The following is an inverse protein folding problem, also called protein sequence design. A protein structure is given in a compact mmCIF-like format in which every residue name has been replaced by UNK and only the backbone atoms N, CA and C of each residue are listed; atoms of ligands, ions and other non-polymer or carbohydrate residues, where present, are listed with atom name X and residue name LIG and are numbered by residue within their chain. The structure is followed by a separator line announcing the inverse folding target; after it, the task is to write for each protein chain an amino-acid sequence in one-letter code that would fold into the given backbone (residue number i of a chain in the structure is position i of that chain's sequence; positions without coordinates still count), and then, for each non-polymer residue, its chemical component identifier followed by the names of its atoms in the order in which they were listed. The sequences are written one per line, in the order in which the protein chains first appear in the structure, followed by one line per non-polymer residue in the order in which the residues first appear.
data_IF_707972067869
#
_entry.id   IF_707972067869
#
_cell.length_a   1.000
_cell.length_b   1.000
_cell.length_c   1.000
_cell.angle_alpha   90.00
_cell.angle_beta   90.00
_cell.angle_gamma   90.00
#
_symmetry.space_group_name_H-M   'P 1'
#
loop_
_entity.id
_entity.type
_entity.pdbx_description
1 polymer ?
#
# COMPACT_ATOMS: atom_id res chain seq x y z
N UNK A 1 -14.89 -40.65 -11.27
CA UNK A 1 -13.99 -40.10 -10.13
C UNK A 1 -13.15 -38.96 -9.90
N UNK A 2 -14.33 -38.27 -9.48
CA UNK A 2 -13.40 -36.58 -9.48
C UNK A 2 -12.78 -36.51 -7.70
N UNK A 3 -11.47 -36.52 -7.67
CA UNK A 3 -10.90 -36.38 -6.79
C UNK A 3 -11.20 -35.23 -6.28
N UNK A 4 -11.41 -34.77 -4.65
CA UNK A 4 -11.74 -33.74 -3.97
C UNK A 4 -10.08 -33.24 -3.73
N UNK A 5 -10.72 -31.84 -3.19
CA UNK A 5 -8.95 -31.46 -2.87
C UNK A 5 -8.46 -31.97 -1.58
N UNK A 6 -9.31 -32.72 -0.71
CA UNK A 6 -8.46 -33.19 0.69
C UNK A 6 -8.02 -34.52 0.10
N UNK A 7 -8.24 -34.97 -1.18
CA UNK A 7 -7.74 -36.28 -1.32
C UNK A 7 -6.46 -35.81 -1.82
N UNK A 8 -5.99 -34.24 -2.70
CA UNK A 8 -4.98 -34.08 -3.26
C UNK A 8 -3.84 -34.23 -1.93
N UNK A 9 -4.20 -33.00 -1.06
CA UNK A 9 -3.55 -32.68 0.40
C UNK A 9 -2.93 -34.20 0.69
N UNK A 10 -3.50 -35.05 0.71
CA UNK A 10 -3.39 -36.69 1.45
C UNK A 10 -2.15 -37.41 0.61
N UNK A 11 -2.32 -37.38 -0.28
CA UNK A 11 -1.48 -37.42 -1.49
C UNK A 11 -0.02 -36.93 -1.36
N UNK A 12 0.44 -35.49 -1.10
CA UNK A 12 1.27 -35.08 -0.67
C UNK A 12 1.87 -35.04 0.42
N UNK A 13 1.30 -35.34 1.36
CA UNK A 13 1.84 -35.85 2.91
C UNK A 13 2.19 -37.06 3.10
N UNK A 14 2.47 -38.48 2.14
CA UNK A 14 2.94 -39.74 2.39
C UNK A 14 4.30 -39.90 1.23
N UNK A 15 5.00 -38.95 0.97
CA UNK A 15 6.32 -39.32 0.43
C UNK A 15 6.76 -37.52 0.63
N UNK A 16 7.51 -37.54 1.06
CA UNK A 16 8.61 -36.11 1.66
C UNK A 16 8.99 -36.69 2.88
N UNK A 17 9.17 -37.74 3.65
CA UNK A 17 10.17 -37.87 5.16
C UNK A 17 11.52 -37.80 4.27
N UNK A 18 12.33 -37.57 4.01
CA UNK A 18 13.63 -37.46 3.99
C UNK A 18 14.79 -36.16 4.54
N UNK A 19 14.84 -36.99 5.68
CA UNK A 19 16.13 -36.22 6.42
C UNK A 19 17.28 -35.69 5.86
N UNK A 20 17.01 -34.03 5.90
CA UNK A 20 18.76 -33.43 5.65
C UNK A 20 19.13 -32.98 6.70
N UNK A 21 20.34 -33.96 7.24
CA UNK A 21 21.16 -33.68 8.25
C UNK A 21 22.22 -32.46 7.69
N UNK A 22 22.52 -30.75 7.83
CA UNK A 22 22.97 -30.36 7.17
C UNK A 22 23.76 -29.67 8.47
N UNK A 23 24.86 -30.05 8.61
CA UNK A 23 25.74 -29.65 9.58
C UNK A 23 25.95 -28.38 9.25
N UNK A 24 25.57 -27.39 10.82
CA UNK A 24 26.06 -25.69 10.81
C UNK A 24 27.73 -26.15 10.58
N UNK A 25 28.24 -25.32 9.89
CA UNK A 25 29.11 -24.90 9.47
C UNK A 25 29.52 -23.10 10.26
N UNK A 26 29.45 -22.50 11.20
CA UNK A 26 30.24 -21.45 11.80
C UNK A 26 31.27 -21.00 10.83
N UNK A 27 30.74 -19.78 9.85
CA UNK A 27 31.73 -19.26 9.29
C UNK A 27 31.91 -17.72 10.30
N UNK A 28 32.87 -17.62 11.12
CA UNK A 28 32.93 -16.33 11.42
C UNK A 28 34.00 -15.79 10.78
N UNK A 29 33.57 -14.55 9.77
CA UNK A 29 34.05 -14.05 8.70
C UNK A 29 33.91 -12.73 9.40
N UNK A 30 34.92 -11.97 9.87
CA UNK A 30 35.29 -10.59 10.45
C UNK A 30 34.79 -10.06 9.07
N UNK A 31 34.09 -9.01 8.22
CA UNK A 31 33.84 -8.15 7.34
C UNK A 31 34.87 -7.17 7.57
N UNK A 32 36.04 -7.14 6.77
CA UNK A 32 36.75 -5.45 6.81
C UNK A 32 35.67 -5.21 5.90
N UNK A 33 35.32 -3.53 6.80
CA UNK A 33 34.97 -2.55 5.13
C UNK A 33 35.96 -2.03 4.27
N UNK A 34 35.62 -2.81 3.47
CA UNK A 34 36.61 -2.84 2.03
C UNK A 34 35.23 -1.95 1.40
N UNK A 35 35.99 -0.40 0.98
CA UNK A 35 35.07 0.64 0.66
C UNK A 35 34.81 0.69 -0.95
N UNK A 36 34.59 -0.48 -0.72
CA UNK A 36 33.96 -0.73 -2.48
C UNK A 36 32.93 0.28 -2.80
N UNK A 37 32.95 1.39 -3.63
CA UNK A 37 31.39 1.76 -4.37
C UNK A 37 31.08 0.62 -4.76
N UNK A 38 30.21 -0.08 -4.11
CA UNK A 38 28.89 -1.01 -4.57
C UNK A 38 28.09 -0.04 -5.43
N UNK A 39 27.71 -0.36 -7.05
CA UNK A 39 27.06 0.39 -7.93
C UNK A 39 25.74 -0.36 -7.57
N UNK A 40 25.39 0.17 -6.50
CA UNK A 40 23.81 -0.15 -6.12
C UNK A 40 23.01 0.91 -7.70
N UNK A 41 21.99 -0.74 -8.33
CA UNK A 41 21.40 -0.65 -9.14
C UNK A 41 20.13 0.32 -9.24
N UNK A 42 19.57 1.34 -9.50
CA UNK A 42 18.75 2.44 -9.14
C UNK A 42 17.77 2.13 -10.26
N UNK A 43 16.68 2.29 -9.70
CA UNK A 43 15.67 2.28 -11.08
C UNK A 43 15.48 3.01 -11.97
N UNK A 44 15.27 2.70 -12.82
CA UNK A 44 15.10 4.05 -14.36
C UNK A 44 14.01 5.03 -14.30
N UNK A 45 13.13 4.75 -13.54
CA UNK A 45 11.80 6.06 -13.12
C UNK A 45 12.64 7.11 -12.58
N UNK A 46 12.81 8.33 -13.91
CA UNK A 46 13.35 9.45 -13.16
C UNK A 46 12.04 10.55 -12.94
N UNK A 47 12.71 11.44 -11.91
CA UNK A 47 11.73 12.77 -11.61
C UNK A 47 10.57 11.78 -10.48
N UNK A 48 10.95 10.88 -9.74
CA UNK A 48 9.90 10.83 -8.75
C UNK A 48 10.16 11.37 -7.49
N UNK A 49 9.43 12.45 -7.00
CA UNK A 49 10.01 12.64 -5.37
C UNK A 49 10.01 11.37 -4.40
N UNK A 50 9.61 9.98 -4.39
CA UNK A 50 9.42 9.24 -3.77
C UNK A 50 10.74 8.62 -4.16
N UNK A 51 10.85 8.17 -4.63
CA UNK A 51 12.16 7.16 -5.17
C UNK A 51 13.06 8.18 -4.85
N UNK A 52 13.15 9.54 -5.28
CA UNK A 52 14.46 10.26 -5.61
C UNK A 52 14.81 10.28 -3.88
N UNK A 53 13.98 10.33 -3.07
CA UNK A 53 13.97 10.37 -1.44
C UNK A 53 14.86 9.71 -0.87
N UNK A 54 14.42 7.76 -1.17
CA UNK A 54 15.06 7.00 -0.70
C UNK A 54 16.63 6.55 -0.79
N UNK A 55 17.46 7.64 -1.49
CA UNK A 55 18.46 7.01 -1.87
C UNK A 55 19.51 7.09 -0.38
N UNK A 56 19.47 7.90 0.44
CA UNK A 56 20.08 7.78 1.48
C UNK A 56 20.00 6.44 2.62
N UNK A 57 18.33 6.28 2.40
CA UNK A 57 18.03 4.95 2.94
C UNK A 57 18.77 3.58 2.56
N UNK A 58 18.52 3.56 1.58
CA UNK A 58 18.96 2.00 0.31
C UNK A 58 20.77 2.20 0.71
N UNK A 59 21.01 3.29 0.60
CA UNK A 59 22.56 3.20 0.95
C UNK A 59 23.48 3.05 2.28
N UNK A 60 22.62 3.40 3.23
CA UNK A 60 23.01 3.11 4.44
C UNK A 60 21.83 2.31 5.16
N UNK A 61 20.97 1.72 4.97
CA UNK A 61 19.92 0.65 5.46
C UNK A 61 21.13 -1.05 6.21
N UNK A 62 20.93 -0.80 7.58
CA UNK A 62 21.13 -1.93 8.39
C UNK A 62 20.39 -2.98 8.79
N UNK A 63 19.14 -3.40 8.75
CA UNK A 63 18.41 -4.17 8.93
C UNK A 63 17.23 -4.56 7.85
N UNK A 64 17.66 -3.85 7.18
CA UNK A 64 16.58 -4.44 5.61
C UNK A 64 17.45 -4.49 4.45
N UNK A 65 17.80 -5.07 3.33
CA UNK A 65 18.26 -5.39 2.26
C UNK A 65 17.76 -5.59 1.45
N UNK A 66 17.97 -5.36 -0.05
CA UNK A 66 17.77 -5.95 -1.10
C UNK A 66 18.37 -6.63 -2.08
N UNK A 67 18.15 -7.94 -2.29
CA UNK A 67 18.56 -9.01 -3.15
C UNK A 67 18.73 -8.73 -4.52
N UNK A 68 19.23 -7.90 -5.13
CA UNK A 68 19.19 -7.53 -6.75
C UNK A 68 19.33 -8.78 -7.78
N UNK A 69 19.76 -9.91 -7.16
CA UNK A 69 20.26 -11.41 -8.04
C UNK A 69 18.89 -11.99 -8.03
N UNK A 70 18.34 -11.68 -6.63
CA UNK A 70 16.31 -12.25 -6.56
C UNK A 70 15.67 -11.45 -7.16
N UNK A 71 15.96 -10.39 -7.34
CA UNK A 71 15.01 -9.15 -8.17
C UNK A 71 14.75 -10.08 -9.68
N UNK A 72 15.70 -9.56 -10.64
CA UNK A 72 16.39 -10.34 -11.92
C UNK A 72 15.48 -11.69 -11.76
N UNK A 73 15.95 -12.96 -10.84
CA UNK A 73 15.37 -14.08 -10.93
C UNK A 73 13.31 -14.22 -10.90
N UNK A 74 12.96 -13.32 -9.95
CA UNK A 74 11.77 -12.83 -10.29
C UNK A 74 11.26 -12.57 -11.25
N UNK A 75 11.52 -11.16 -11.71
CA UNK A 75 11.80 -10.80 -13.27
C UNK A 75 11.42 -12.00 -14.22
N UNK A 76 12.61 -12.83 -14.39
CA UNK A 76 12.41 -13.71 -15.71
C UNK A 76 11.33 -14.42 -15.97
N UNK A 77 10.47 -14.68 -14.55
CA UNK A 77 9.40 -15.44 -14.76
C UNK A 77 8.53 -14.65 -15.28
N UNK A 78 7.93 -13.62 -14.08
CA UNK A 78 6.94 -12.82 -13.72
C UNK A 78 6.66 -12.09 -14.98
N UNK A 79 7.73 -11.11 -15.72
CA UNK A 79 7.51 -10.90 -17.25
C UNK A 79 6.29 -11.95 -18.10
N UNK A 80 6.47 -12.98 -17.78
CA UNK A 80 5.18 -13.54 -18.41
C UNK A 80 4.09 -13.88 -18.08
N UNK A 81 3.70 -13.48 -16.88
CA UNK A 81 2.11 -13.27 -16.69
C UNK A 81 1.60 -12.04 -17.03
N UNK A 82 0.52 -12.21 -17.09
CA UNK A 82 -0.71 -11.11 -17.55
C UNK A 82 -0.54 -10.05 -16.15
N UNK A 83 -0.59 -8.73 -16.38
CA UNK A 83 -0.29 -7.84 -15.60
C UNK A 83 -0.97 -6.45 -15.84
N UNK A 84 -2.28 -7.14 -16.01
CA UNK A 84 -3.53 -6.22 -16.23
C UNK A 84 -3.29 -4.59 -15.57
N UNK A 85 -4.08 -3.34 -16.01
CA UNK A 85 -4.31 -2.47 -15.30
C UNK A 85 -5.59 -3.17 -14.49
N UNK A 86 -5.20 -3.02 -13.48
CA UNK A 86 -6.40 -3.80 -12.04
C UNK A 86 -7.45 -2.62 -12.49
N UNK A 87 -8.59 -3.18 -13.11
CA UNK A 87 -10.26 -2.68 -13.12
C UNK A 87 -10.37 -3.03 -12.18
N UNK A 88 -9.97 -2.12 -11.06
CA UNK A 88 -10.65 -2.37 -9.57
C UNK A 88 -12.08 -1.27 -9.99
N UNK A 89 -12.77 -1.88 -10.18
CA UNK A 89 -14.01 -1.80 -10.22
C UNK A 89 -14.26 -0.44 -9.17
N UNK A 90 -14.92 0.64 -9.75
CA UNK A 90 -15.20 2.31 -8.83
C UNK A 90 -16.19 0.81 -7.45
N UNK A 91 -15.90 0.91 -6.25
CA UNK A 91 -16.89 0.13 -5.41
C UNK A 91 -18.26 0.03 -5.48
N UNK A 92 -18.92 -0.48 -5.61
CA UNK A 92 -20.15 -0.67 -5.38
C UNK A 92 -20.97 -0.35 -6.42
N UNK A 93 -20.73 -0.24 -8.12
CA UNK A 93 -21.32 0.15 -9.11
C UNK A 93 -21.20 1.56 -8.86
N UNK A 94 -20.43 2.70 -8.87
CA UNK A 94 -20.27 3.93 -8.55
C UNK A 94 -19.67 4.25 -10.10
N UNK A 95 -19.53 3.64 -10.87
CA UNK A 95 -18.66 4.29 -12.18
C UNK A 95 -19.58 5.16 -13.20
N UNK A 96 -21.44 5.12 -12.85
CA UNK A 96 -21.84 5.97 -13.62
C UNK A 96 -22.01 7.33 -13.06
N UNK A 97 -21.76 7.62 -11.72
CA UNK A 97 -21.37 9.24 -11.33
C UNK A 97 -20.27 9.29 -10.89
N UNK A 98 -19.12 9.47 -11.69
CA UNK A 98 -17.61 9.56 -11.27
C UNK A 98 -17.23 10.58 -10.34
N UNK A 99 -17.97 11.83 -10.42
CA UNK A 99 -17.98 12.90 -9.08
C UNK A 99 -17.99 12.28 -8.09
N UNK A 100 -19.17 11.21 -7.91
CA UNK A 100 -19.52 11.10 -6.35
C UNK A 100 -18.28 9.65 -6.39
N UNK A 101 -18.30 8.90 -7.31
CA UNK A 101 -16.80 7.64 -6.95
C UNK A 101 -15.45 8.36 -6.28
N UNK A 102 -14.95 9.21 -7.01
CA UNK A 102 -13.91 10.33 -6.89
C UNK A 102 -14.00 10.73 -5.05
N UNK A 103 -14.97 11.58 -4.98
CA UNK A 103 -15.54 11.65 -3.24
C UNK A 103 -15.19 10.07 -2.40
N UNK A 104 -16.19 9.30 -3.16
CA UNK A 104 -16.18 8.33 -1.94
C UNK A 104 -14.72 7.46 -1.78
N UNK A 105 -14.00 7.23 -2.92
CA UNK A 105 -12.30 6.64 -3.17
C UNK A 105 -11.62 7.41 -2.28
N UNK A 106 -11.55 9.11 -2.43
CA UNK A 106 -10.84 9.70 -1.34
C UNK A 106 -11.81 10.02 -0.17
N UNK A 107 -12.31 9.91 0.30
CA UNK A 107 -13.17 9.75 1.83
C UNK A 107 -12.30 8.90 2.51
N UNK A 108 -13.08 7.34 1.63
CA UNK A 108 -12.54 5.85 1.92
C UNK A 108 -10.94 6.23 2.59
N UNK A 109 -10.03 6.78 1.29
CA UNK A 109 -8.43 6.94 1.44
C UNK A 109 -8.06 7.86 2.44
N UNK A 110 -8.90 8.76 3.33
CA UNK A 110 -8.47 9.65 3.99
C UNK A 110 -8.15 8.60 5.62
N UNK A 111 -9.07 7.65 6.00
CA UNK A 111 -8.94 6.96 6.82
C UNK A 111 -8.78 5.33 6.70
N UNK A 112 -7.96 5.17 5.55
CA UNK A 112 -7.97 3.64 4.84
C UNK A 112 -6.43 3.29 5.41
N UNK A 113 -6.52 2.95 7.14
CA UNK A 113 -5.43 2.87 7.84
C UNK A 113 -6.05 1.43 9.20
N UNK A 114 -5.28 0.66 9.68
CA UNK A 114 -5.52 -0.06 10.54
C UNK A 114 -6.81 -0.38 10.92
N UNK A 115 -6.74 -1.41 10.44
CA UNK A 115 -8.03 -2.91 10.22
C UNK A 115 -7.96 -4.10 10.99
N UNK A 116 -6.62 -3.95 12.15
CA UNK A 116 -6.78 -5.25 12.71
C UNK A 116 -6.58 -4.87 14.16
N UNK A 117 -7.13 -5.43 15.07
CA UNK A 117 -6.96 -4.53 16.73
C UNK A 117 -5.61 -4.93 17.29
N UNK A 118 -5.13 -3.92 17.44
CA UNK A 118 -3.31 -4.16 18.05
C UNK A 118 -3.58 -5.51 19.03
N UNK A 119 -4.17 -6.03 19.80
CA UNK A 119 -4.83 -6.78 21.23
C UNK A 119 -4.67 -7.86 20.79
N UNK A 120 -5.59 -7.84 20.08
CA UNK A 120 -6.65 -9.17 19.87
C UNK A 120 -5.83 -9.88 18.85
N UNK A 121 -5.08 -9.37 17.75
CA UNK A 121 -5.26 -9.87 15.89
C UNK A 121 -6.35 -9.52 15.10
N UNK A 122 -7.97 -9.41 15.85
CA UNK A 122 -8.87 -9.80 15.41
C UNK A 122 -8.98 -8.50 14.40
N UNK A 123 -9.40 -9.06 12.92
CA UNK A 123 -9.79 -8.28 11.40
C UNK A 123 -11.17 -7.69 11.60
N UNK A 124 -10.93 -6.49 11.31
CA UNK A 124 -12.46 -5.30 11.26
C UNK A 124 -12.80 -6.19 9.97
N UNK A 125 -14.36 -6.20 10.67
CA UNK A 125 -15.51 -7.29 9.27
C UNK A 125 -16.91 -7.13 9.71
N UNK A 126 -17.53 -6.62 8.38
CA UNK A 126 -18.66 -6.69 8.30
C UNK A 126 -19.71 -7.73 7.07
N UNK A 127 -20.89 -7.12 6.90
CA UNK A 127 -21.90 -7.93 5.98
C UNK A 127 -22.49 -6.68 5.70
N UNK A 128 -22.44 -6.49 4.49
CA UNK A 128 -23.01 -5.32 3.55
C UNK A 128 -23.92 -6.30 2.17
N UNK A 129 -25.11 -6.63 1.37
CA UNK A 129 -25.84 -6.89 0.74
C UNK A 129 -25.80 -8.45 0.24
N UNK A 130 -25.33 -8.59 1.14
CA UNK A 130 -25.22 -10.39 1.16
C UNK A 130 -24.18 -11.11 1.21
N UNK A 131 -22.76 -9.74 0.97
CA UNK A 131 -21.44 -10.73 0.90
C UNK A 131 -20.88 -9.91 2.23
N UNK A 132 -19.71 -10.82 2.12
CA UNK A 132 -18.82 -10.83 3.86
C UNK A 132 -17.29 -9.69 3.02
N UNK A 133 -17.28 -8.73 4.21
CA UNK A 133 -15.80 -7.93 3.64
C UNK A 133 -15.11 -7.86 4.78
N UNK A 134 -13.92 -7.72 4.89
CA UNK A 134 -13.00 -7.31 5.67
C UNK A 134 -11.99 -6.62 5.15
N UNK A 135 -11.36 -5.98 6.10
CA UNK A 135 -10.16 -4.88 6.26
C UNK A 135 -10.48 -3.63 5.30
N UNK A 136 -10.17 -3.60 4.23
CA UNK A 136 -10.73 -2.03 3.66
C UNK A 136 -11.73 -2.39 3.12
N UNK A 137 -12.33 -3.09 2.45
CA UNK A 137 -13.55 -3.43 1.62
C UNK A 137 -14.43 -3.29 2.61
N UNK A 138 -14.29 -3.85 3.95
CA UNK A 138 -15.13 -3.44 5.20
C UNK A 138 -15.14 -2.08 5.27
N UNK A 139 -14.05 -1.40 5.20
CA UNK A 139 -14.34 0.45 5.63
C UNK A 139 -15.24 0.54 4.38
N UNK A 140 -15.11 0.24 2.98
CA UNK A 140 -16.01 0.89 1.86
C UNK A 140 -17.33 0.47 2.03
N UNK A 141 -17.53 -0.93 2.24
CA UNK A 141 -18.66 -1.41 2.62
C UNK A 141 -19.70 -0.65 3.73
N UNK A 142 -18.97 -0.28 4.89
CA UNK A 142 -19.61 0.79 5.59
C UNK A 142 -19.86 2.14 5.07
N UNK A 143 -19.38 2.58 4.41
CA UNK A 143 -19.53 3.93 4.10
C UNK A 143 -20.62 4.14 2.64
N UNK A 144 -20.50 2.77 2.14
CA UNK A 144 -21.95 2.65 1.19
C UNK A 144 -22.86 2.30 2.22
N UNK A 145 -23.10 1.45 3.00
CA UNK A 145 -24.22 1.33 3.73
C UNK A 145 -24.73 2.68 4.84
N UNK A 146 -23.88 3.22 5.02
CA UNK A 146 -24.25 4.71 5.62
C UNK A 146 -24.58 5.26 4.59
N UNK A 147 -24.09 5.65 3.16
CA UNK A 147 -25.04 6.76 2.05
C UNK A 147 -26.58 5.83 1.96
N UNK A 148 -26.70 4.79 2.10
CA UNK A 148 -27.93 3.93 1.47
C UNK A 148 -28.99 4.34 2.86
N UNK A 149 -28.20 5.15 4.11
CA UNK A 149 -28.90 4.91 5.07
C UNK A 149 -29.02 6.76 5.00
N UNK A 150 -28.78 7.07 4.15
CA UNK A 150 -28.69 8.47 4.30
C UNK A 150 -27.92 9.40 4.84
N UNK A 151 -26.87 9.24 5.54
CA UNK A 151 -25.53 9.87 6.19
C UNK A 151 -24.48 10.59 4.91
N UNK A 152 -24.76 11.74 5.03
CA UNK A 152 -23.96 12.27 3.68
C UNK A 152 -22.32 12.52 3.74
N UNK A 153 -21.61 11.06 4.39
CA UNK A 153 -20.43 11.19 4.55
C UNK A 153 -19.25 11.18 3.53
N UNK A 154 -20.07 11.91 2.21
CA UNK A 154 -18.98 12.68 1.28
C UNK A 154 -19.20 14.44 1.30
N UNK A 155 -20.08 14.60 1.94
CA UNK A 155 -19.95 16.21 2.26
C UNK A 155 -19.35 16.31 3.44
N UNK A 156 -18.22 17.51 2.76
CA UNK A 156 -16.81 17.78 3.97
C UNK A 156 -17.59 18.59 5.04
N UNK A 157 -18.95 19.30 5.08
CA UNK A 157 -19.51 20.26 5.84
C UNK A 157 -19.88 19.16 7.06
N UNK A 158 -20.61 18.15 6.77
CA UNK A 158 -21.02 17.10 7.33
C UNK A 158 -19.65 16.52 7.92
N UNK A 159 -18.77 16.32 7.20
CA UNK A 159 -17.47 15.48 8.03
C UNK A 159 -16.67 16.34 8.94
N UNK A 160 -16.77 17.53 8.95
CA UNK A 160 -16.06 18.45 9.96
C UNK A 160 -17.39 18.42 10.63
N UNK A 161 -18.05 17.74 11.33
CA UNK A 161 -19.04 17.91 12.25
C UNK A 161 -19.23 16.68 12.57
N UNK A 162 -18.89 15.52 12.50
CA UNK A 162 -19.42 14.09 12.75
C UNK A 162 -18.89 14.06 14.07
N UNK A 163 -19.66 13.56 14.34
CA UNK A 163 -19.66 13.00 15.85
C UNK A 163 -19.13 11.85 16.38
N UNK A 164 -18.37 11.03 17.48
CA UNK A 164 -18.49 9.60 17.92
C UNK A 164 -19.22 8.78 17.58
N UNK A 165 -20.52 9.58 17.94
CA UNK A 165 -21.64 8.17 17.33
C UNK A 165 -22.06 7.96 16.10
N UNK A 166 -21.96 8.78 15.46
CA UNK A 166 -21.85 8.91 13.76
C UNK A 166 -21.21 7.16 13.48
N UNK A 167 -19.93 7.86 13.86
CA UNK A 167 -18.42 6.72 13.22
C UNK A 167 -18.85 5.63 13.99
N UNK A 168 -19.42 5.43 15.30
CA UNK A 168 -19.79 4.44 15.63
C UNK A 168 -20.70 3.33 14.70
N UNK A 169 -22.30 3.72 14.50
CA UNK A 169 -23.38 3.87 13.41
C UNK A 169 -22.18 3.63 12.52
N UNK A 170 -22.06 4.34 11.92
CA UNK A 170 -21.45 4.17 9.84
C UNK A 170 -20.37 3.16 9.92
N UNK A 171 -19.19 2.78 11.12
CA UNK A 171 -18.38 1.73 11.00
C UNK A 171 -18.64 0.75 12.12
N UNK A 172 -19.68 0.45 12.23
CA UNK A 172 -19.98 -1.13 13.05
C UNK A 172 -19.90 -2.27 12.45
N UNK A 173 -18.88 -2.69 12.84
CA UNK A 173 -18.70 -4.16 12.18
C UNK A 173 -18.77 -5.19 13.33
N UNK A 174 -17.81 -6.23 13.59
CA UNK A 174 -17.76 -7.61 14.51
C UNK A 174 -17.09 -6.84 15.64
N UNK A 175 -16.03 -5.62 15.11
CA UNK A 175 -15.48 -4.95 16.65
C UNK A 175 -16.05 -3.92 16.77
N UNK A 176 -15.09 -2.84 17.31
CA UNK A 176 -14.97 -1.65 17.47
C UNK A 176 -13.57 -1.13 15.59
N UNK A 177 -14.41 -0.40 15.13
CA UNK A 177 -13.16 -0.25 14.19
C UNK A 177 -11.65 0.70 15.16
N UNK A 178 -10.68 -0.21 14.68
CA UNK A 178 -9.27 0.17 14.87
C UNK A 178 -9.01 1.63 14.94
N UNK A 179 -8.76 2.20 16.00
CA UNK A 179 -8.00 4.11 15.69
C UNK A 179 -9.14 4.69 15.16
N UNK A 180 -10.15 4.54 15.82
CA UNK A 180 -12.20 5.23 15.14
C UNK A 180 -11.76 6.59 15.96
N UNK A 181 -11.02 7.43 16.93
CA UNK A 181 -11.16 8.18 17.14
C UNK A 181 -10.30 8.45 16.21
N UNK A 182 -8.80 8.67 15.86
CA UNK A 182 -7.70 8.84 14.83
C UNK A 182 -8.47 9.03 13.65
N UNK A 183 -9.32 7.99 12.91
CA UNK A 183 -9.68 8.60 11.66
C UNK A 183 -11.22 9.66 12.47
N UNK A 184 -11.78 9.81 12.65
CA UNK A 184 -12.58 10.74 13.05
C UNK A 184 -12.26 12.01 13.11
N UNK A 185 -10.82 12.35 13.46
CA UNK A 185 -9.83 13.52 13.67
C UNK A 185 -10.00 13.92 12.80
N UNK A 186 -9.42 12.77 11.68
CA UNK A 186 -8.62 12.54 10.44
C UNK A 186 -10.08 13.53 9.37
N UNK A 187 -11.46 12.97 9.46
CA UNK A 187 -12.21 13.13 8.93
C UNK A 187 -12.65 14.69 9.21
N UNK A 188 -12.50 15.09 10.25
CA UNK A 188 -12.50 16.28 10.85
C UNK A 188 -11.71 17.42 9.95
N UNK A 189 -10.47 17.01 10.29
CA UNK A 189 -9.32 17.85 9.49
C UNK A 189 -9.76 18.31 8.08
N UNK A 190 -9.84 16.71 7.39
CA UNK A 190 -9.82 16.65 5.97
C UNK A 190 -11.39 17.66 5.54
N UNK A 191 -12.52 17.42 6.19
CA UNK A 191 -14.04 18.23 6.04
C UNK A 191 -13.86 19.46 6.44
N UNK A 192 -13.11 19.92 7.17
CA UNK A 192 -12.64 21.70 7.39
C UNK A 192 -11.88 22.06 5.94
N UNK A 193 -11.45 21.56 5.49
CA UNK A 193 -10.75 21.89 4.37
C UNK A 193 -11.68 22.03 3.13
N UNK A 194 -12.05 21.01 3.28
CA UNK A 194 -13.37 20.65 1.86
C UNK A 194 -14.34 21.71 1.99
N UNK A 195 -15.22 21.80 3.29
CA UNK A 195 -15.95 23.28 3.62
C UNK A 195 -15.45 24.38 3.30
N UNK A 196 -14.25 24.52 3.47
CA UNK A 196 -13.68 25.86 3.20
C UNK A 196 -12.92 26.21 2.09
N UNK A 197 -12.98 25.21 1.18
CA UNK A 197 -11.93 25.33 0.42
C UNK A 197 -12.64 25.02 -1.24
N UNK A 198 -13.05 24.07 -1.12
CA UNK A 198 -13.93 23.15 -2.57
C UNK A 198 -15.05 22.53 -2.43
N UNK A 199 -16.16 23.54 -1.86
CA UNK A 199 -17.46 22.87 -1.53
C UNK A 199 -17.73 22.13 -1.08
N UNK A 200 -16.44 21.37 -0.48
CA UNK A 200 -17.36 20.32 0.45
C UNK A 200 -16.96 18.91 -0.13
N UNK A 201 -16.07 18.75 -1.52
CA UNK A 201 -16.05 17.83 -2.54
C UNK A 201 -14.37 17.65 -2.38
N UNK A 202 -14.17 16.78 -2.08
CA UNK A 202 -12.81 15.96 -3.13
C UNK A 202 -12.96 16.08 -4.59
N UNK A 203 -13.85 15.94 -5.61
CA UNK A 203 -14.11 16.05 -6.57
C UNK A 203 -13.61 17.37 -7.15
N UNK A 204 -13.93 18.50 -6.40
CA UNK A 204 -13.68 20.08 -6.92
C UNK A 204 -12.36 20.33 -6.57
N UNK A 205 -11.61 19.83 -5.28
CA UNK A 205 -10.30 19.78 -5.40
C UNK A 205 -9.65 19.42 -6.62
N UNK A 206 -9.69 17.96 -6.96
CA UNK A 206 -8.95 17.30 -7.75
C UNK A 206 -9.30 18.13 -9.09
N UNK A 207 -10.17 18.87 -9.48
CA UNK A 207 -10.39 19.46 -10.40
C UNK A 207 -9.68 20.74 -10.40
N UNK A 208 -9.45 21.49 -9.31
CA UNK A 208 -8.25 22.65 -9.15
C UNK A 208 -6.68 22.12 -9.53
N UNK A 209 -6.42 21.15 -9.51
CA UNK A 209 -5.19 20.50 -9.71
C UNK A 209 -4.89 20.06 -11.33
N UNK A 210 -3.55 20.34 -11.50
CA UNK A 210 -2.73 19.38 -12.55
C UNK A 210 -3.41 18.54 -12.93
N UNK A 211 -3.73 18.25 -14.29
CA UNK A 211 -3.65 16.02 -14.57
C UNK A 211 -2.65 15.47 -14.49
N UNK A 212 -1.51 15.68 -13.60
CA UNK A 212 -0.44 15.03 -13.70
C UNK A 212 -0.31 14.96 -11.83
N UNK A 213 0.74 13.81 -11.48
CA UNK A 213 0.93 13.60 -10.37
C UNK A 213 2.16 14.87 -9.98
N UNK A 214 2.75 15.34 -10.47
CA UNK A 214 4.13 16.44 -10.35
C UNK A 214 4.47 17.36 -11.54
N UNK A 215 3.56 18.98 -11.13
CA UNK A 215 3.76 19.74 -11.92
C UNK A 215 3.89 20.92 -11.87
N UNK A 216 5.35 21.25 -11.18
CA UNK A 216 5.84 22.68 -10.58
C UNK A 216 4.93 23.34 -9.33
N UNK A 217 4.58 22.60 -8.16
CA UNK A 217 3.78 22.49 -7.27
C UNK A 217 1.84 22.57 -7.41
N UNK A 218 1.78 22.54 -8.51
CA UNK A 218 0.57 22.54 -8.77
C UNK A 218 -0.31 20.83 -9.20
N UNK A 219 0.64 19.92 -9.41
CA UNK A 219 0.29 18.23 -9.80
C UNK A 219 -0.79 17.52 -8.41
N UNK A 220 -0.79 16.67 -8.49
CA UNK A 220 -2.45 15.89 -8.00
C UNK A 220 -1.40 15.89 -6.67
N UNK A 221 -0.51 15.23 -6.69
CA UNK A 221 0.52 14.79 -5.08
C UNK A 221 0.69 15.93 -4.46
N UNK A 222 1.34 16.57 -5.21
CA UNK A 222 1.96 18.40 -4.44
C UNK A 222 0.83 18.87 -4.59
N UNK A 223 -0.39 18.91 -4.77
CA UNK A 223 -1.48 19.70 -3.96
C UNK A 223 -1.71 19.40 -2.67
N UNK A 224 -2.49 17.68 -2.77
CA UNK A 224 -3.11 16.47 -1.91
C UNK A 224 -2.07 16.71 -0.57
N UNK A 225 -0.76 16.68 -0.48
CA UNK A 225 0.13 16.34 0.53
C UNK A 225 0.13 17.67 1.16
N UNK A 226 -0.30 19.17 0.22
CA UNK A 226 0.10 21.07 1.61
C UNK A 226 -1.32 21.03 1.72
N UNK A 227 -2.41 20.29 1.21
CA UNK A 227 -3.97 21.03 1.63
C UNK A 227 -4.26 20.17 2.71
N UNK A 228 -4.14 18.90 2.95
CA UNK A 228 -4.53 17.93 3.38
C UNK A 228 -3.18 17.08 4.08
N UNK A 229 -2.90 17.79 5.15
CA UNK A 229 -1.70 17.15 6.19
C UNK A 229 -1.84 15.75 6.30
N UNK A 230 -2.81 14.77 6.46
CA UNK A 230 -2.99 13.69 6.67
C UNK A 230 -2.42 12.92 5.20
N UNK A 231 -2.51 13.34 4.28
CA UNK A 231 -1.54 13.00 2.92
C UNK A 231 -0.25 13.02 3.27
N UNK A 232 0.46 13.86 3.50
CA UNK A 232 1.82 14.41 3.44
C UNK A 232 2.56 13.12 4.81
N UNK A 233 2.70 11.49 3.65
CA UNK A 233 3.14 10.35 4.64
C UNK A 233 5.01 10.61 4.38
N UNK A 234 5.81 11.63 5.08
CA UNK A 234 7.35 11.16 5.20
C UNK A 234 7.52 11.00 6.50
N UNK A 235 8.73 10.90 6.72
CA UNK A 235 9.50 10.28 7.44
C UNK A 235 10.98 11.05 7.60
N UNK A 236 12.13 10.74 8.63
CA UNK A 236 13.30 11.16 8.62
C UNK A 236 14.45 10.45 9.19
N UNK A 237 15.37 9.88 8.14
CA UNK A 237 16.38 9.31 8.01
C UNK A 237 17.29 9.58 7.88
N UNK A 238 18.62 9.85 8.77
CA UNK A 238 19.85 10.41 9.31
C UNK A 238 19.54 11.60 8.73
N UNK A 239 18.63 12.10 8.99
CA UNK A 239 18.79 14.28 8.53
C UNK A 239 18.36 14.53 7.45
N UNK A 240 17.61 13.23 6.34
CA UNK A 240 17.65 13.53 4.95
C UNK A 240 15.80 13.01 5.31
N UNK A 241 14.72 13.55 4.41
CA UNK A 241 13.83 13.50 4.35
C UNK A 241 13.06 12.40 3.21
N UNK A 242 12.51 10.90 4.31
CA UNK A 242 11.95 10.32 2.96
C UNK A 242 10.83 10.51 2.81
N UNK A 243 10.31 10.19 1.50
CA UNK A 243 8.76 10.49 1.47
C UNK A 243 8.23 8.90 1.15
N UNK A 244 7.34 9.06 1.03
CA UNK A 244 6.42 7.57 0.81
C UNK A 244 5.22 7.89 -0.04
N UNK A 245 4.48 8.70 0.74
CA UNK A 245 2.63 9.29 -0.04
C UNK A 245 2.37 8.25 -0.01
N UNK A 246 1.95 6.90 0.67
CA UNK A 246 1.15 5.80 0.42
C UNK A 246 0.23 5.71 -0.08
N UNK A 247 -0.70 6.52 0.57
CA UNK A 247 -2.00 6.62 0.65
C UNK A 247 -2.81 7.65 -0.73
N UNK A 248 -1.50 8.56 -0.50
CA UNK A 248 -2.07 9.99 -1.43
C UNK A 248 -1.39 8.96 -3.05
N UNK A 249 -0.60 8.41 -3.38
CA UNK A 249 -0.62 7.23 -4.34
C UNK A 249 -1.93 6.59 -4.75
N UNK A 250 -2.23 5.76 -3.62
CA UNK A 250 -2.94 5.08 -3.73
C UNK A 250 -4.62 5.38 -3.80
N UNK A 251 -4.69 6.33 -3.59
CA UNK A 251 -6.28 7.09 -3.61
C UNK A 251 -6.14 7.54 -5.43
N UNK A 252 -4.74 8.30 -5.97
CA UNK A 252 -5.19 8.70 -7.28
C UNK A 252 -5.32 7.02 -8.30
N UNK A 253 -4.43 6.31 -7.85
CA UNK A 253 -4.49 4.99 -8.57
C UNK A 253 -5.69 4.30 -8.79
N UNK A 254 -6.84 4.17 -7.21
CA UNK A 254 -7.96 3.56 -7.29
C UNK A 254 -9.01 4.88 -8.36
N UNK A 255 -8.44 6.06 -8.05
CA UNK A 255 -9.44 6.80 -9.19
C UNK A 255 -9.04 6.29 -10.87
N UNK A 256 -8.08 6.30 -11.31
CA UNK A 256 -7.51 5.98 -12.15
C UNK A 256 -7.61 4.92 -12.76
N UNK A 257 -7.55 3.89 -12.29
CA UNK A 257 -7.89 2.20 -11.82
C UNK A 257 -9.15 1.91 -12.77
N UNK A 258 -10.11 2.57 -11.47
CA UNK A 258 -11.56 1.83 -11.23
C UNK A 258 -12.16 2.76 -12.45
N UNK A 259 -11.82 4.19 -13.10
CA UNK A 259 -12.33 5.11 -13.95
C UNK A 259 -11.53 5.16 -15.16
N UNK A 260 -10.69 4.30 -14.94
CA UNK A 260 -9.73 3.95 -16.45
C UNK A 260 -10.83 4.28 -17.78
N UNK A 261 -10.88 4.48 -19.10
CA UNK A 261 -11.42 5.02 -20.21
C UNK A 261 -12.50 5.27 -20.06
N UNK A 262 -13.00 6.02 -19.03
CA UNK A 262 -14.36 6.72 -18.87
C UNK A 262 -13.88 7.98 -19.47
N UNK A 263 -13.06 8.87 -19.13
CA UNK A 263 -12.62 10.06 -19.66
C UNK A 263 -13.13 10.84 -18.36
N UNK A 264 -13.73 10.39 -17.46
CA UNK A 264 -13.75 11.30 -15.79
C UNK A 264 -12.83 11.30 -15.39
N UNK A 265 -11.97 10.73 -15.02
CA UNK A 265 -10.29 11.60 -14.57
C UNK A 265 -8.85 11.34 -15.52
N UNK A 266 -8.48 12.20 -15.25
CA UNK A 266 -7.37 12.51 -16.20
C UNK A 266 -6.30 12.44 -15.47
N UNK A 267 -5.20 11.70 -15.65
CA UNK A 267 -4.05 11.38 -15.44
C UNK A 267 -3.29 11.14 -16.33
N UNK A 268 -2.20 12.62 -16.54
CA UNK A 268 -1.44 12.14 -17.82
C UNK A 268 0.28 11.28 -17.34
N UNK A 269 0.37 11.46 -16.15
CA UNK A 269 2.00 10.67 -15.41
C UNK A 269 1.95 9.58 -15.02
N UNK A 270 0.65 8.52 -14.87
CA UNK A 270 0.50 7.10 -14.41
C UNK A 270 2.27 6.32 -13.74
N UNK A 271 2.83 6.11 -14.80
CA UNK A 271 4.27 5.97 -15.17
C UNK A 271 5.25 6.77 -13.36
N UNK A 272 4.70 7.88 -12.89
CA UNK A 272 5.68 8.36 -11.86
C UNK A 272 5.00 7.83 -10.32
N UNK A 273 3.96 7.19 -10.32
CA UNK A 273 3.25 6.44 -9.43
C UNK A 273 4.58 5.03 -9.18
N UNK A 274 4.82 4.89 -7.42
CA UNK A 274 5.36 4.16 -7.63
C UNK A 274 4.41 2.79 -6.34
N UNK A 275 5.52 2.04 -5.91
CA UNK A 275 4.49 1.12 -5.43
C UNK A 275 3.97 1.81 -3.52
N UNK A 276 3.37 1.29 -3.32
CA UNK A 276 2.27 1.39 -2.12
C UNK A 276 2.66 0.82 -0.90
N UNK A 277 4.19 1.25 -0.08
CA UNK A 277 4.70 0.88 1.04
C UNK A 277 3.78 0.66 2.44
N UNK A 278 3.17 -0.45 2.13
CA UNK A 278 1.93 -0.72 3.41
C UNK A 278 2.43 -2.39 4.28
N UNK A 279 1.78 -2.65 4.93
CA UNK A 279 2.61 -4.17 5.30
C UNK A 279 2.50 -5.58 5.22
N UNK A 280 1.87 -5.76 3.63
CA UNK A 280 1.51 -6.89 2.63
C UNK A 280 2.71 -7.05 1.32
N UNK A 281 2.91 -5.97 0.82
CA UNK A 281 3.92 -6.17 -0.29
C UNK A 281 5.66 -6.28 0.39
N UNK A 282 6.16 -5.75 1.32
CA UNK A 282 6.91 -6.36 2.29
C UNK A 282 7.26 -8.00 2.29
N UNK A 283 6.19 -8.51 2.39
CA UNK A 283 5.79 -9.96 3.32
C UNK A 283 6.16 -10.74 1.67
N UNK A 284 5.63 -9.99 0.47
CA UNK A 284 5.90 -11.04 -0.52
C UNK A 284 7.22 -10.70 -1.21
N UNK A 285 7.85 -10.09 -1.15
CA UNK A 285 8.93 -9.55 -1.09
C UNK A 285 10.16 -10.54 -0.38
N UNK A 286 10.13 -10.55 0.63
CA UNK A 286 10.65 -11.56 1.87
C UNK A 286 10.84 -12.66 1.42
N UNK A 287 9.07 -13.52 1.22
CA UNK A 287 8.60 -15.00 0.69
C UNK A 287 9.38 -15.40 -0.80
N UNK A 288 9.61 -13.95 -1.52
CA UNK A 288 10.67 -14.70 -2.80
C UNK A 288 12.01 -13.79 -2.89
N UNK A 289 12.29 -14.08 -1.71
CA UNK A 289 13.76 -13.64 -1.17
C UNK A 289 14.51 -12.11 -1.60
N UNK A 290 13.30 -11.11 -2.40
CA UNK A 290 13.89 -10.06 -2.80
C UNK A 290 14.38 -9.44 -1.80
N UNK A 291 13.65 -9.07 -0.74
CA UNK A 291 14.89 -8.25 0.43
C UNK A 291 14.94 -9.62 1.82
N UNK A 292 15.88 -8.99 2.44
CA UNK A 292 15.83 -10.13 4.24
C UNK A 292 15.81 -8.49 4.99
N UNK A 293 16.01 -8.94 6.13
CA UNK A 293 15.89 -8.29 7.62
C UNK A 293 17.03 -8.82 8.20
N UNK A 294 17.96 -7.94 9.14
CA UNK A 294 18.81 -8.46 10.02
C UNK A 294 17.77 -9.17 11.40
N UNK A 295 18.52 -10.56 11.75
CA UNK A 295 18.29 -11.18 12.52
C UNK A 295 17.19 -10.75 13.80
N UNK A 296 17.59 -9.38 14.45
CA UNK A 296 16.85 -8.56 15.30
C UNK A 296 15.45 -8.23 14.46
N UNK A 297 15.25 -8.01 13.41
CA UNK A 297 14.21 -7.26 13.27
C UNK A 297 13.21 -8.28 12.54
N UNK A 298 13.91 -9.34 12.17
CA UNK A 298 13.13 -10.87 11.72
C UNK A 298 12.47 -11.44 13.31
N UNK A 299 12.84 -11.29 13.97
CA UNK A 299 12.71 -11.97 15.52
C UNK A 299 11.44 -11.05 15.61
N UNK A 300 11.71 -9.55 15.93
CA UNK A 300 10.58 -8.95 16.01
C UNK A 300 9.45 -8.81 15.15
N UNK A 301 9.65 -8.59 14.02
CA UNK A 301 7.95 -9.44 13.23
C UNK A 301 7.45 -10.91 13.49
N UNK A 302 8.35 -11.72 13.57
CA UNK A 302 8.02 -13.16 13.95
C UNK A 302 7.28 -13.29 15.27
N UNK A 303 7.41 -12.56 16.01
CA UNK A 303 7.22 -12.73 17.53
C UNK A 303 6.11 -11.41 17.48
N UNK A 304 5.23 -11.18 16.58
CA UNK A 304 4.43 -9.86 16.76
C UNK A 304 4.98 -8.47 17.56
N UNK A 305 6.36 -8.58 17.79
CA UNK A 305 6.27 -7.18 18.31
C UNK A 305 6.09 -5.90 17.28
N UNK A 306 6.01 -4.79 18.21
CA UNK A 306 5.70 -3.14 17.71
C UNK A 306 6.70 -2.49 17.25
N UNK A 307 6.67 -2.48 16.11
CA UNK A 307 7.86 -1.87 15.25
C UNK A 307 7.61 -0.37 15.58
N UNK A 308 8.17 0.83 16.25
CA UNK A 308 7.80 1.92 16.33
C UNK A 308 7.72 2.52 14.81
N UNK A 309 6.46 3.62 14.85
CA UNK A 309 6.61 4.45 13.45
C UNK A 309 7.87 5.17 13.60
N UNK A 310 8.46 5.79 12.28
CA UNK A 310 9.61 6.59 11.95
C UNK A 310 10.87 5.51 12.99
N UNK A 311 10.65 4.74 12.99
CA UNK A 311 11.90 3.66 13.60
C UNK A 311 13.04 3.85 12.44
N UNK A 312 14.19 3.41 12.48
CA UNK A 312 14.97 2.90 11.33
C UNK A 312 14.69 1.86 10.76
N UNK A 313 14.08 0.50 11.70
CA UNK A 313 13.71 -0.32 11.08
C UNK A 313 12.07 -0.21 10.15
N UNK A 314 11.19 0.69 10.55
CA UNK A 314 10.35 0.68 9.79
C UNK A 314 10.76 1.44 8.33
N UNK A 315 11.28 2.42 8.45
CA UNK A 315 11.34 3.71 7.80
C UNK A 315 12.34 2.39 6.19
N UNK A 316 13.40 1.23 6.60
CA UNK A 316 14.34 0.47 6.12
C UNK A 316 13.04 -0.29 5.24
N UNK A 317 11.97 -0.63 6.06
CA UNK A 317 11.25 -1.75 5.45
C UNK A 317 10.24 -1.36 4.20
N UNK A 318 9.93 0.14 4.23
CA UNK A 318 9.09 0.57 3.43
C UNK A 318 10.04 1.36 2.62
N UNK A 319 10.84 2.16 2.70
CA UNK A 319 12.03 2.24 1.26
C UNK A 319 12.24 1.01 0.86
N UNK A 320 12.92 -0.22 1.26
CA UNK A 320 12.84 -1.08 0.41
C UNK A 320 12.07 -1.82 -0.10
N UNK A 321 10.57 -1.46 0.12
CA UNK A 321 9.31 -2.23 -0.50
C UNK A 321 9.39 -1.10 -1.67
N UNK A 322 9.11 0.03 -1.53
CA UNK A 322 9.37 0.86 -2.93
C UNK A 322 10.60 0.33 -3.74
N UNK A 323 11.52 0.39 -3.47
CA UNK A 323 12.64 0.67 -4.25
C UNK A 323 12.96 -0.71 -5.17
N UNK A 324 12.75 -2.16 -4.63
CA UNK A 324 12.74 -3.65 -4.66
C UNK A 324 11.85 -3.85 -5.81
N UNK A 325 10.25 -2.96 -5.66
CA UNK A 325 9.34 -3.11 -6.35
C UNK A 325 9.53 -2.51 -7.69
N UNK A 326 9.93 -1.14 -7.58
CA UNK A 326 10.39 -0.11 -8.51
C UNK A 326 11.38 -1.06 -9.60
N UNK A 327 12.49 -1.47 -8.67
CA UNK A 327 13.77 -2.72 -9.69
C UNK A 327 13.21 -4.17 -10.25
N UNK A 328 11.78 -4.74 -9.47
CA UNK A 328 11.20 -5.65 -10.07
C UNK A 328 10.78 -5.33 -11.62
N UNK A 329 10.04 -4.24 -11.86
CA UNK A 329 9.02 -3.32 -12.73
C UNK A 329 10.39 -3.01 -14.14
N UNK A 330 11.59 -2.52 -13.61
CA UNK A 330 12.44 -2.23 -14.76
C UNK A 330 12.85 -3.48 -15.09
N UNK A 331 13.07 -4.75 -14.43
CA UNK A 331 13.73 -6.13 -15.08
C UNK A 331 12.72 -6.78 -15.65
N UNK A 332 11.40 -6.77 -15.45
CA UNK A 332 10.20 -6.80 -16.06
C UNK A 332 10.59 -6.51 -17.67
N UNK A 333 10.13 -5.10 -17.25
CA UNK A 333 9.98 -4.24 -18.78
C UNK A 333 10.80 -4.52 -19.32
N UNK A 334 12.59 -4.94 -18.86
CA UNK A 334 13.62 -5.09 -20.07
C UNK A 334 13.42 -6.25 -20.92
N UNK A 335 12.45 -8.00 -20.65
CA UNK A 335 11.98 -8.92 -20.78
C UNK A 335 10.72 -8.09 -22.01
N UNK A 336 9.57 -7.54 -21.74
CA UNK A 336 8.12 -7.33 -21.92
C UNK A 336 8.66 -6.70 -23.40
N UNK A 337 8.03 -6.70 -24.16
CA UNK A 337 8.12 -6.12 -25.96
C UNK A 337 7.77 -4.38 -25.65
N UNK A 338 7.78 -3.36 -25.72
CA UNK A 338 7.44 -1.95 -25.65
C UNK A 338 6.39 -1.72 -25.30
N UNK A 339 5.46 -2.43 -26.46
CA UNK A 339 3.98 -2.06 -26.43
C UNK A 339 3.14 -2.84 -24.71
N UNK A 340 4.07 -3.78 -24.36
CA UNK A 340 3.67 -4.45 -23.10
C UNK A 340 4.03 -4.28 -21.83
N UNK A 341 4.94 -3.18 -21.73
CA UNK A 341 5.66 -2.45 -20.33
C UNK A 341 4.60 -1.81 -19.91
N UNK A 342 4.72 -2.32 -18.50
CA UNK A 342 3.86 -2.22 -17.37
C UNK A 342 4.55 -1.15 -16.37
N UNK A 343 3.62 -0.45 -15.15
CA UNK A 343 4.17 0.29 -14.65
C UNK A 343 4.14 -0.09 -12.82
N UNK A 344 4.82 0.43 -11.87
CA UNK A 344 5.30 -0.32 -11.26
C UNK A 344 3.51 -0.40 -9.85
N UNK A 345 2.92 0.33 -9.83
CA UNK A 345 1.34 0.08 -9.37
C UNK A 345 0.74 -1.05 -9.98
N UNK A 346 1.31 -1.94 -10.91
CA UNK A 346 0.78 -2.88 -11.77
C UNK A 346 1.44 -4.24 -11.04
N UNK A 347 2.53 -4.32 -10.72
CA UNK A 347 3.52 -5.27 -9.87
C UNK A 347 3.18 -4.81 -8.65
N UNK A 348 2.97 -3.63 -7.80
CA UNK A 348 2.49 -3.61 -6.54
C UNK A 348 0.93 -4.53 -6.37
N UNK A 349 0.43 -4.35 -6.84
CA UNK A 349 -1.57 -4.67 -7.07
C UNK A 349 -1.26 -6.42 -7.42
N UNK A 350 -0.51 -6.73 -8.13
CA UNK A 350 0.17 -8.11 -8.20
C UNK A 350 0.35 -8.79 -6.42
N UNK A 351 1.48 -8.52 -6.31
CA UNK A 351 2.14 -8.79 -4.86
C UNK A 351 1.12 -8.49 -3.56
N UNK A 352 0.19 -7.34 -3.47
CA UNK A 352 -0.59 -7.18 -3.24
C UNK A 352 -1.82 -8.45 -2.74
N UNK A 353 -2.51 -8.69 -3.87
CA UNK A 353 -3.78 -9.14 -3.88
C UNK A 353 -3.06 -10.54 -3.55
N UNK A 354 -1.66 -11.03 -4.22
CA UNK A 354 -1.82 -12.69 -4.06
C UNK A 354 -0.96 -12.73 -2.60
N UNK A 355 -0.34 -11.90 -1.75
CA UNK A 355 0.15 -12.12 -0.39
C UNK A 355 -1.00 -11.29 0.70
N UNK A 356 -1.82 -11.13 0.07
CA UNK A 356 -3.05 -10.59 1.50
C UNK A 356 -3.60 -11.80 2.38
N UNK A 357 -3.46 -12.88 1.45
CA UNK A 357 -4.46 -13.99 2.16
C UNK A 357 -3.27 -14.99 3.22
N UNK A 358 -2.01 -14.74 3.18
CA UNK A 358 -0.59 -15.31 3.91
C UNK A 358 -0.97 -14.87 4.86
N UNK A 359 -0.65 -16.10 5.61
CA UNK A 359 -0.48 -16.51 7.18
C UNK A 359 0.97 -15.72 7.71
N UNK A 360 1.83 -15.33 7.14
CA UNK A 360 2.70 -15.23 7.33
C UNK A 360 2.99 -13.76 8.23
N UNK A 361 3.73 -13.49 9.43
CA UNK A 361 3.74 -12.50 9.98
C UNK A 361 4.28 -11.24 9.15
N UNK A 362 3.53 -10.01 9.37
CA UNK A 362 4.25 -8.38 8.79
C UNK A 362 4.82 -7.92 10.04
N UNK A 363 5.32 -6.45 10.04
CA UNK A 363 5.40 -5.63 10.69
C UNK A 363 4.12 -5.21 11.30
N UNK A 364 4.29 -5.06 12.57
CA UNK A 364 3.15 -4.24 13.20
C UNK A 364 3.58 -2.63 13.44
N UNK A 365 2.90 -1.80 13.09
CA UNK A 365 3.03 -0.66 13.53
C UNK A 365 1.91 0.25 13.50
N UNK A 366 1.63 0.52 15.05
CA UNK A 366 0.47 1.80 14.96
C UNK A 366 0.32 3.01 14.43
N UNK A 367 0.28 3.16 13.60
CA UNK A 367 0.12 4.80 11.87
C UNK A 367 -0.96 5.03 11.65
N UNK A 368 -1.21 5.95 11.46
CA UNK A 368 -1.97 6.85 10.68
C UNK A 368 -1.81 6.45 9.39
N UNK A 369 -0.40 6.01 8.88
CA UNK A 369 -0.24 6.86 7.66
C UNK A 369 -0.39 5.06 6.22
N UNK A 370 -0.62 3.78 6.96
CA UNK A 370 -1.03 2.90 5.96
C UNK A 370 -1.91 1.85 6.93
#
# INVERSE_FOLDING_TARGET
MDLTRRDVLKKLSATGALALATKSAVFGAAVAHSNSTFNIPWPRMQGSPVLDSLRPVIENSRDVRTHYGKVREVASWMAYEELPLPNLAVPFGMEKTPDVAIDFIMVGTTIDTAFTDFKTHVKFQMDYAGEHHSDSDALFACMKRAMDNGFPILDGKYLAKMSRADMEKIFAGNIEMPMLDEKLALLHDAGTTLAAKYDGRFYNFIQSCSPKLYDNSKGLVEQLVVEFPRFNDVSQYDGHEVKFYKLTQLGYWQIYSGLHGTGAFKLEDPQKMTAFADYIVPVGLRLMGMTSYSPELEHAINSYQMIPRDSRQEIEIRAHCLYATALLTDEINKIRPADQQIIIPQVDARLWTHFHTTWWPHHLTKTIMY
#
